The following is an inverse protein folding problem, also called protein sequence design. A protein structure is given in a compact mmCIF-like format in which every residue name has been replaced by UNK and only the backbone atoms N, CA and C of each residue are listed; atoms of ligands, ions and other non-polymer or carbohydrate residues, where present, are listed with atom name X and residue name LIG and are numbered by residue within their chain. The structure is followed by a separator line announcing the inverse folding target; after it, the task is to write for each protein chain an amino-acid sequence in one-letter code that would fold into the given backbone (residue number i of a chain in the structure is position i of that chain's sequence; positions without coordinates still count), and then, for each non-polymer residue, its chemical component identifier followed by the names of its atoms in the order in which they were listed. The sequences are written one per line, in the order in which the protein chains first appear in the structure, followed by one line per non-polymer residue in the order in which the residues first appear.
data_IF_550629028040
#
_entry.id   IF_550629028040
#
_cell.length_a   1.000
_cell.length_b   1.000
_cell.length_c   1.000
_cell.angle_alpha   90.00
_cell.angle_beta   90.00
_cell.angle_gamma   90.00
#
_symmetry.space_group_name_H-M   'P 1'
#
loop_
_entity.id
_entity.type
_entity.pdbx_description
1 polymer ?
#
# COMPACT_ATOMS: atom_id res chain seq x y z
N UNK A 1 -6.07 15.30 -2.29
CA UNK A 1 -5.39 13.70 -1.91
C UNK A 1 -5.16 12.64 -0.69
N UNK A 2 -4.63 12.11 -0.97
CA UNK A 2 -4.98 11.25 0.61
C UNK A 2 -3.95 10.56 0.94
N UNK A 3 -3.33 10.02 2.09
CA UNK A 3 -1.89 9.89 2.71
C UNK A 3 -2.10 8.48 2.72
N UNK A 4 -1.18 7.75 2.45
CA UNK A 4 -1.31 6.06 2.63
C UNK A 4 0.27 5.49 3.36
N UNK A 5 0.39 4.75 3.89
CA UNK A 5 1.19 3.91 4.57
C UNK A 5 1.27 2.40 4.10
N UNK A 6 2.29 2.21 3.62
CA UNK A 6 2.18 0.98 3.02
C UNK A 6 2.94 -0.40 3.88
N UNK A 7 2.43 -1.35 4.09
CA UNK A 7 3.25 -2.58 4.87
C UNK A 7 4.53 -3.10 3.94
N UNK A 8 5.74 -3.75 4.99
CA UNK A 8 6.82 -3.95 4.53
C UNK A 8 7.12 -5.01 5.38
N UNK A 9 7.20 -6.59 4.49
CA UNK A 9 7.60 -7.75 4.94
C UNK A 9 8.79 -8.00 4.65
N UNK A 10 8.82 -8.68 5.60
CA UNK A 10 11.03 -9.09 5.43
C UNK A 10 10.95 -10.54 6.17
N UNK A 11 11.66 -11.23 5.63
CA UNK A 11 12.15 -12.45 6.57
C UNK A 11 13.19 -12.86 7.28
N UNK A 12 13.24 -13.13 8.44
CA UNK A 12 13.94 -13.05 9.14
C UNK A 12 14.25 -14.21 9.67
N UNK A 13 15.54 -14.83 9.01
CA UNK A 13 15.96 -16.57 9.13
C UNK A 13 14.91 -17.50 8.33
N UNK A 14 14.77 -18.60 8.18
CA UNK A 14 13.88 -19.37 7.33
C UNK A 14 12.43 -19.38 7.87
N UNK A 15 11.97 -19.38 9.24
CA UNK A 15 10.75 -19.27 9.45
C UNK A 15 10.03 -17.83 10.31
N UNK A 16 10.57 -17.15 9.84
CA UNK A 16 10.17 -16.12 10.92
C UNK A 16 9.97 -14.30 9.67
N UNK A 17 8.69 -13.80 9.37
CA UNK A 17 8.22 -13.16 8.90
C UNK A 17 8.14 -11.89 9.70
N UNK A 18 8.50 -11.34 9.82
CA UNK A 18 8.10 -9.90 10.52
C UNK A 18 7.79 -8.23 9.72
N UNK A 19 6.63 -8.19 9.91
CA UNK A 19 5.63 -7.18 9.54
C UNK A 19 6.18 -6.17 9.72
N UNK A 20 6.06 -4.75 9.38
CA UNK A 20 6.25 -3.37 10.01
C UNK A 20 6.00 -1.87 8.35
N UNK A 21 4.87 -1.18 9.48
CA UNK A 21 4.86 0.05 8.51
C UNK A 21 5.75 0.63 7.98
N UNK A 22 6.07 1.17 7.23
CA UNK A 22 6.96 1.21 5.96
C UNK A 22 6.75 2.68 5.65
N UNK A 23 7.01 3.47 4.51
CA UNK A 23 6.66 4.75 4.09
C UNK A 23 5.59 5.32 3.47
N UNK A 24 5.61 6.51 3.70
CA UNK A 24 4.22 7.09 3.76
C UNK A 24 4.00 7.45 2.12
N UNK A 25 2.77 7.81 1.37
CA UNK A 25 3.09 8.49 0.25
C UNK A 25 2.08 9.04 0.08
N UNK A 26 1.67 10.30 -0.86
CA UNK A 26 0.22 11.08 -1.11
C UNK A 26 0.18 10.24 -2.58
N UNK A 27 -1.45 10.18 -2.26
CA UNK A 27 -2.26 9.79 -3.54
C UNK A 27 -3.37 10.29 -4.04
N UNK A 28 -3.52 9.98 -5.19
CA UNK A 28 -5.03 10.84 -5.55
C UNK A 28 -6.19 10.22 -4.54
N UNK A 29 -7.43 10.95 -4.85
CA UNK A 29 -8.31 10.32 -3.88
C UNK A 29 -9.30 9.32 -4.75
N UNK A 30 -8.99 9.17 -6.20
CA UNK A 30 -10.11 8.32 -6.70
C UNK A 30 -8.70 6.67 -6.61
N UNK A 31 -9.59 5.80 -6.77
CA UNK A 31 -8.84 4.58 -6.46
C UNK A 31 -9.60 3.59 -7.72
N UNK A 32 -9.04 2.07 -8.03
CA UNK A 32 -9.42 1.17 -8.78
C UNK A 32 -9.74 0.03 -8.05
N UNK A 33 -10.72 -1.02 -8.23
CA UNK A 33 -10.22 -1.98 -7.79
C UNK A 33 -10.37 -3.35 -8.55
N UNK A 34 -10.05 -4.22 -8.53
CA UNK A 34 -10.15 -5.26 -9.56
C UNK A 34 -9.47 -6.88 -8.33
N UNK A 35 -10.76 -7.54 -8.67
CA UNK A 35 -10.64 -8.44 -7.15
C UNK A 35 -9.95 -8.26 -5.96
N UNK A 36 -9.25 -8.31 -5.56
CA UNK A 36 -8.64 -8.14 -3.72
C UNK A 36 -7.51 -6.99 -3.95
N UNK A 37 -7.48 -6.58 -5.04
CA UNK A 37 -5.95 -5.02 -5.47
C UNK A 37 -6.79 -4.12 -5.56
N UNK A 38 -6.29 -3.25 -5.04
CA UNK A 38 -6.47 -1.91 -4.95
C UNK A 38 -5.18 -0.87 -5.83
N UNK A 39 -5.52 -0.06 -6.93
CA UNK A 39 -4.88 0.50 -7.21
C UNK A 39 -4.95 1.94 -7.12
N UNK A 40 -3.96 2.04 -6.85
CA UNK A 40 -3.27 3.84 -6.15
C UNK A 40 -2.91 4.56 -7.57
N UNK A 41 -3.16 6.06 -7.69
CA UNK A 41 -3.09 6.67 -8.91
C UNK A 41 -2.49 7.82 -8.08
N UNK A 42 -1.21 8.49 -8.81
CA UNK A 42 -0.88 10.00 -8.32
C UNK A 42 -0.54 10.77 -9.75
N UNK A 43 -1.42 12.10 -9.77
CA UNK A 43 -1.61 13.02 -10.89
C UNK A 43 -2.43 12.34 -11.93
N UNK A 44 -3.08 11.32 -11.98
CA UNK A 44 -3.66 10.33 -12.97
C UNK A 44 -3.27 9.43 -13.62
N UNK A 45 -1.81 9.23 -12.94
CA UNK A 45 -1.11 8.04 -13.35
C UNK A 45 -1.05 6.98 -12.29
N UNK A 46 -1.04 5.32 -12.67
CA UNK A 46 -0.89 4.68 -11.90
C UNK A 46 0.66 4.04 -11.37
N UNK A 47 0.29 4.07 -9.66
CA UNK A 47 1.09 4.08 -8.72
C UNK A 47 2.14 2.94 -8.53
N UNK A 48 0.73 2.31 -7.83
CA UNK A 48 1.32 0.69 -7.24
C UNK A 48 -0.24 -0.01 -7.17
N UNK A 49 0.02 -1.27 -6.72
CA UNK A 49 -1.53 -1.80 -6.86
C UNK A 49 -0.99 -2.74 -5.34
N UNK A 50 -2.18 -2.71 -4.47
CA UNK A 50 -1.86 -3.18 -3.11
C UNK A 50 -2.96 -3.99 -2.40
N UNK A 51 -2.99 -5.08 -2.37
CA UNK A 51 -4.09 -5.64 -1.09
C UNK A 51 -4.96 -5.24 -0.01
N UNK A 52 -5.80 -5.21 0.58
CA UNK A 52 -6.33 -4.42 1.41
C UNK A 52 -5.45 -4.09 2.76
N UNK A 53 -5.10 -5.79 3.23
CA UNK A 53 -4.18 -5.30 4.18
C UNK A 53 -2.68 -5.29 4.25
N UNK A 54 -2.01 -4.40 3.20
CA UNK A 54 -1.07 -4.05 2.54
C UNK A 54 -0.93 -2.75 2.97
N UNK A 55 -2.28 -1.47 2.86
CA UNK A 55 -1.91 -0.31 3.06
C UNK A 55 -2.54 0.29 4.73
N UNK A 56 -2.47 0.98 4.73
CA UNK A 56 -3.66 1.60 5.66
C UNK A 56 -4.15 3.34 4.82
N UNK A 57 -4.80 4.00 5.66
CA UNK A 57 -4.77 5.39 5.56
C UNK A 57 -4.46 6.16 6.72
N UNK A 58 -3.95 7.56 6.19
CA UNK A 58 -3.08 8.14 7.69
C UNK A 58 -3.62 9.37 7.65
N UNK A 59 -4.05 10.03 8.68
CA UNK A 59 -4.78 10.93 8.64
C UNK A 59 -3.68 12.45 8.98
#
# INVERSE_FOLDING_TARGET
MRKIQVKISRNIGQYKCVESWGNTYWVDDYTSQQGELIQFYKGGYALFCLEKNDFRYIN
#
